data_IF_858054225012
#
_entry.id   IF_858054225012
#
_cell.length_a   1.000
_cell.length_b   1.000
_cell.length_c   1.000
_cell.angle_alpha   90.00
_cell.angle_beta   90.00
_cell.angle_gamma   90.00
#
_symmetry.space_group_name_H-M   'P 1'
#
loop_
_entity.id
_entity.type
_entity.pdbx_description
1 polymer ?
#
# COMPACT_ATOMS: atom_id res chain seq x y z
N UNK A 1 34.10 32.14 30.27
CA UNK A 1 33.42 32.02 29.27
C UNK A 1 31.97 31.21 29.08
N UNK A 2 30.77 31.77 29.16
CA UNK A 2 29.44 31.01 29.25
C UNK A 2 29.46 29.88 28.29
N UNK A 3 30.15 28.56 29.38
CA UNK A 3 29.67 27.37 28.40
C UNK A 3 28.27 27.05 27.78
N UNK A 4 27.97 27.41 26.18
CA UNK A 4 26.83 27.42 25.87
C UNK A 4 26.20 26.01 25.13
N UNK A 5 25.15 26.23 25.49
CA UNK A 5 24.56 24.77 24.99
C UNK A 5 24.56 24.21 23.59
N UNK A 6 24.81 23.39 23.19
CA UNK A 6 24.87 22.99 21.49
C UNK A 6 23.50 22.16 20.98
N UNK A 7 23.02 22.94 19.92
CA UNK A 7 21.97 21.89 19.33
C UNK A 7 22.36 22.26 17.37
N UNK A 8 21.67 21.33 17.11
CA UNK A 8 21.84 21.36 15.59
C UNK A 8 21.05 22.19 14.70
N UNK A 9 21.24 23.32 13.29
CA UNK A 9 20.77 23.67 12.71
C UNK A 9 19.86 23.50 11.91
N UNK A 10 18.91 22.26 12.21
CA UNK A 10 18.04 21.27 10.89
C UNK A 10 17.69 20.52 12.10
N UNK A 11 16.21 19.87 11.60
CA UNK A 11 14.70 19.15 11.89
C UNK A 11 15.68 17.78 11.42
N UNK A 12 16.71 17.21 12.25
CA UNK A 12 16.67 15.71 12.29
C UNK A 12 15.98 14.93 13.06
N UNK A 13 15.64 13.76 12.08
CA UNK A 13 14.99 12.70 12.82
C UNK A 13 15.63 10.98 13.00
N UNK A 14 15.40 10.27 13.90
CA UNK A 14 16.10 9.07 13.35
C UNK A 14 15.17 8.07 13.49
N UNK A 15 15.69 7.13 12.42
CA UNK A 15 14.60 5.93 12.02
C UNK A 15 15.25 4.77 12.43
N UNK A 16 14.79 4.05 13.53
CA UNK A 16 14.86 2.77 13.77
C UNK A 16 14.27 1.51 13.68
N UNK A 17 14.82 0.80 13.18
CA UNK A 17 13.92 -0.21 12.05
C UNK A 17 14.49 -1.82 13.21
N UNK A 18 12.99 -2.66 12.92
CA UNK A 18 13.62 -4.14 13.67
C UNK A 18 14.63 -4.96 13.53
N UNK A 19 15.53 -4.22 11.91
CA UNK A 19 16.45 -5.28 11.72
C UNK A 19 17.32 -4.84 12.17
N UNK A 20 17.49 -4.35 13.00
CA UNK A 20 18.72 -3.02 13.95
C UNK A 20 19.76 -2.49 13.57
N UNK A 21 18.81 -1.66 12.50
CA UNK A 21 19.35 -0.56 11.39
C UNK A 21 18.83 0.87 11.88
N UNK A 22 19.50 1.44 11.95
CA UNK A 22 19.14 3.05 12.72
C UNK A 22 19.71 4.18 11.24
N UNK A 23 19.05 5.28 10.81
CA UNK A 23 18.74 5.98 10.06
C UNK A 23 18.94 7.47 10.39
N UNK A 24 19.82 8.72 9.77
CA UNK A 24 19.33 9.38 10.36
C UNK A 24 19.09 10.40 9.02
N UNK A 25 17.80 11.21 9.04
CA UNK A 25 17.12 11.55 8.19
C UNK A 25 17.28 13.49 8.23
N UNK A 26 17.35 14.02 7.32
CA UNK A 26 17.51 15.45 7.22
C UNK A 26 16.48 15.81 6.41
N UNK A 27 15.70 16.52 7.44
CA UNK A 27 14.84 17.66 6.83
C UNK A 27 15.25 18.94 6.01
N UNK A 28 15.13 18.80 4.16
CA UNK A 28 15.54 19.95 3.96
C UNK A 28 14.56 21.03 3.45
N UNK A 29 14.45 22.44 3.71
CA UNK A 29 13.28 22.86 3.10
C UNK A 29 13.65 23.60 2.22
N UNK A 30 13.68 23.40 1.19
CA UNK A 30 13.85 24.59 -0.21
C UNK A 30 11.99 25.22 -0.40
N UNK A 31 12.63 26.42 0.04
CA UNK A 31 11.52 27.48 -0.42
C UNK A 31 11.52 27.71 -2.34
N UNK A 32 11.50 26.74 -3.17
CA UNK A 32 11.31 27.24 -4.42
C UNK A 32 10.16 26.85 -4.66
N UNK A 33 9.35 28.03 -5.17
CA UNK A 33 8.11 28.13 -5.74
C UNK A 33 6.92 27.21 -5.93
N UNK A 34 5.88 27.17 -5.44
CA UNK A 34 4.44 26.05 -5.65
C UNK A 34 4.31 25.02 -5.02
N UNK A 35 5.97 23.99 -4.79
CA UNK A 35 6.06 23.06 -4.02
C UNK A 35 6.70 22.61 -2.54
N UNK A 36 5.85 22.74 -1.81
CA UNK A 36 6.68 22.70 -0.23
C UNK A 36 6.93 20.87 -0.19
N UNK A 37 8.12 20.40 -0.41
CA UNK A 37 8.23 18.99 -0.70
C UNK A 37 9.71 19.11 0.35
N UNK A 38 9.51 18.75 1.34
CA UNK A 38 10.88 18.18 2.60
C UNK A 38 11.45 17.10 1.25
N UNK A 39 12.83 17.53 1.29
CA UNK A 39 13.68 16.55 0.37
C UNK A 39 14.50 16.09 1.76
N UNK A 40 14.05 14.93 2.07
CA UNK A 40 14.54 14.03 3.20
C UNK A 40 15.83 13.19 2.41
N UNK A 41 17.16 13.89 2.95
CA UNK A 41 18.33 12.62 2.80
C UNK A 41 18.46 11.58 4.25
N UNK A 42 18.79 10.61 3.58
CA UNK A 42 19.03 9.76 4.50
C UNK A 42 20.52 9.11 5.06
N UNK A 43 20.83 8.91 6.02
CA UNK A 43 22.07 8.45 6.35
C UNK A 43 22.54 7.10 7.48
N UNK A 44 23.24 6.19 7.24
CA UNK A 44 23.11 4.79 7.91
C UNK A 44 24.12 5.21 9.18
N UNK A 45 23.38 5.38 10.17
CA UNK A 45 24.30 5.30 11.46
C UNK A 45 24.51 4.10 12.48
N UNK A 46 25.66 4.10 13.33
CA UNK A 46 25.69 2.99 14.09
C UNK A 46 25.14 3.76 15.51
N UNK A 47 25.20 2.75 16.43
CA UNK A 47 24.94 3.41 17.69
C UNK A 47 25.53 4.48 18.61
N UNK A 48 26.78 4.41 18.41
CA UNK A 48 27.24 5.81 19.09
C UNK A 48 27.28 6.98 17.96
N UNK A 49 26.85 7.05 16.89
CA UNK A 49 26.74 8.17 16.53
C UNK A 49 25.38 8.61 16.83
N UNK A 50 24.00 7.68 17.62
CA UNK A 50 23.12 7.88 17.30
C UNK A 50 23.07 8.57 18.63
N UNK A 51 23.47 8.43 19.79
CA UNK A 51 23.48 9.17 21.04
C UNK A 51 24.29 9.94 20.85
N UNK A 52 25.69 10.24 20.42
CA UNK A 52 26.27 11.56 20.04
C UNK A 52 25.09 12.51 19.63
N UNK A 53 24.52 12.30 18.62
CA UNK A 53 23.47 13.68 18.06
C UNK A 53 22.64 13.33 18.82
N UNK A 54 22.04 12.16 19.52
CA UNK A 54 21.23 12.52 20.80
C UNK A 54 21.70 13.43 21.85
N UNK A 55 22.69 14.19 21.91
CA UNK A 55 23.32 14.56 22.99
C UNK A 55 23.35 15.90 22.81
N UNK A 56 23.33 16.37 21.34
CA UNK A 56 22.84 17.41 20.96
C UNK A 56 21.56 18.02 20.99
N UNK A 57 20.90 18.10 21.63
CA UNK A 57 19.82 18.51 22.01
C UNK A 57 19.17 20.33 22.33
N UNK A 58 20.58 21.14 22.96
CA UNK A 58 20.18 22.34 23.29
C UNK A 58 20.50 21.81 24.84
N UNK A 59 20.64 20.77 26.03
CA UNK A 59 20.60 20.92 27.02
C UNK A 59 22.38 20.84 27.14
N UNK A 60 22.99 20.55 27.09
CA UNK A 60 24.39 20.26 27.13
C UNK A 60 25.33 20.90 26.20
N UNK A 61 26.33 21.40 27.54
CA UNK A 61 27.60 22.09 26.47
C UNK A 61 28.88 21.17 26.14
N UNK A 62 29.73 21.68 25.52
CA UNK A 62 30.67 20.64 24.81
C UNK A 62 31.60 19.88 25.46
N UNK A 63 31.64 20.50 26.39
CA UNK A 63 32.71 20.25 27.90
C UNK A 63 31.57 18.96 28.75
N UNK A 64 29.93 19.22 29.12
CA UNK A 64 29.47 18.19 29.30
C UNK A 64 29.49 16.36 28.62
N UNK A 65 29.35 16.95 27.16
CA UNK A 65 29.10 16.00 26.30
C UNK A 65 30.90 15.37 26.43
N UNK A 66 31.42 15.91 26.01
CA UNK A 66 33.22 15.22 26.82
C UNK A 66 33.17 14.42 27.61
N UNK A 67 32.56 14.75 28.97
CA UNK A 67 32.66 14.25 30.31
C UNK A 67 32.09 12.66 30.00
N UNK A 68 30.48 12.89 29.39
CA UNK A 68 29.58 11.82 29.66
C UNK A 68 30.33 10.70 28.60
N UNK A 69 30.99 11.13 27.50
CA UNK A 69 31.48 10.20 26.11
C UNK A 69 32.57 9.46 27.22
N UNK A 70 33.55 10.51 27.50
CA UNK A 70 34.61 9.54 27.79
C UNK A 70 34.20 8.61 29.28
N UNK A 71 33.52 9.30 30.48
CA UNK A 71 33.13 8.10 31.36
C UNK A 71 32.62 6.74 30.90
N UNK A 72 31.52 6.90 30.36
CA UNK A 72 30.89 5.93 29.28
C UNK A 72 31.90 4.81 28.96
N UNK A 73 32.91 5.41 27.84
CA UNK A 73 33.76 4.48 27.20
C UNK A 73 35.24 3.80 27.77
N UNK A 74 34.80 4.77 28.98
CA UNK A 74 36.25 4.52 30.08
C UNK A 74 37.71 5.01 28.94
N UNK A 75 37.39 6.42 28.54
CA UNK A 75 38.45 6.99 27.82
C UNK A 75 39.05 8.13 28.03
N UNK A 76 39.74 8.58 27.66
CA UNK A 76 40.53 9.83 28.27
C UNK A 76 39.64 11.19 27.63
N UNK A 77 39.45 12.15 28.54
CA UNK A 77 38.96 13.57 28.01
C UNK A 77 39.75 14.07 26.98
N UNK A 78 40.93 13.59 26.70
CA UNK A 78 41.69 14.39 25.36
C UNK A 78 41.66 13.25 24.59
N UNK A 79 41.90 12.23 24.50
CA UNK A 79 41.14 11.37 23.25
C UNK A 79 39.60 11.33 22.72
N UNK A 80 38.95 11.72 23.82
CA UNK A 80 37.36 11.75 23.55
C UNK A 80 37.16 13.22 22.50
N UNK A 81 37.69 14.01 23.38
CA UNK A 81 37.70 15.44 22.66
C UNK A 81 38.16 15.14 20.97
N UNK A 82 39.08 14.66 21.07
CA UNK A 82 40.02 14.87 19.56
C UNK A 82 38.89 13.74 18.89
N UNK A 83 38.55 12.64 19.31
CA UNK A 83 37.13 11.86 18.23
C UNK A 83 35.76 12.64 18.15
N UNK A 84 35.73 13.28 19.13
CA UNK A 84 34.41 14.01 19.23
C UNK A 84 34.29 15.36 18.25
N UNK A 85 35.74 15.92 18.15
CA UNK A 85 35.69 16.63 17.17
C UNK A 85 36.13 16.80 15.73
N UNK A 86 36.60 15.34 15.14
CA UNK A 86 36.78 14.84 14.15
C UNK A 86 35.28 14.54 13.67
N UNK A 87 34.41 13.37 14.81
CA UNK A 87 33.01 13.27 14.50
C UNK A 87 32.34 14.45 13.97
N UNK A 88 32.53 15.70 14.65
CA UNK A 88 31.22 17.02 14.38
C UNK A 88 31.85 17.79 12.80
N UNK A 89 32.91 17.38 12.77
CA UNK A 89 33.75 17.86 11.47
C UNK A 89 33.02 16.92 10.26
N UNK A 90 33.05 15.81 10.81
CA UNK A 90 33.01 14.53 9.64
C UNK A 90 31.51 15.24 9.15
N UNK A 91 30.40 14.90 10.23
CA UNK A 91 28.63 15.33 10.30
C UNK A 91 28.98 16.48 8.97
N UNK A 92 29.41 17.82 9.46
CA UNK A 92 29.38 18.90 9.27
C UNK A 92 29.69 18.78 7.35
N UNK A 93 30.83 17.98 7.08
CA UNK A 93 31.43 18.29 6.20
C UNK A 93 30.43 17.17 4.87
N UNK A 94 29.93 15.67 5.65
CA UNK A 94 29.59 15.37 4.66
C UNK A 94 28.15 15.16 4.37
N UNK A 95 26.91 15.93 5.65
CA UNK A 95 25.96 16.13 5.33
C UNK A 95 25.13 17.21 5.81
N UNK A 96 26.18 18.41 5.68
CA UNK A 96 26.00 19.75 5.69
C UNK A 96 25.33 20.45 7.12
N UNK A 97 24.97 19.59 8.23
CA UNK A 97 24.41 19.90 9.66
C UNK A 97 25.42 20.33 10.34
N UNK A 98 25.03 21.71 10.82
CA UNK A 98 25.50 22.57 11.76
C UNK A 98 25.24 22.44 13.05
N UNK A 99 26.50 22.29 14.11
CA UNK A 99 26.26 22.72 15.32
C UNK A 99 25.76 24.37 15.50
N UNK A 100 25.05 25.05 16.43
CA UNK A 100 24.37 26.31 16.91
C UNK A 100 24.58 25.92 18.39
N UNK A 101 24.85 27.36 19.19
CA UNK A 101 24.68 27.62 20.65
C UNK A 101 23.88 28.08 21.07
N UNK A 102 23.30 28.12 22.30
CA UNK A 102 22.49 28.66 23.17
C UNK A 102 22.96 29.11 24.36
N UNK A 103 22.88 30.04 24.76
CA UNK A 103 22.75 30.68 26.56
C UNK A 103 21.92 30.01 27.34
N UNK A 104 20.89 29.44 27.07
CA UNK A 104 20.13 28.96 27.99
C UNK A 104 19.75 27.14 27.36
N UNK A 105 19.29 26.41 28.60
CA UNK A 105 18.78 25.20 28.04
C UNK A 105 17.58 25.16 27.51
N UNK A 106 17.17 25.08 26.34
CA UNK A 106 16.34 25.13 25.81
C UNK A 106 16.22 23.59 24.55
N UNK A 107 15.48 22.53 25.18
CA UNK A 107 15.46 21.39 24.59
C UNK A 107 14.90 20.77 23.03
N UNK A 108 15.31 20.74 22.22
CA UNK A 108 14.73 20.87 20.97
C UNK A 108 14.85 19.19 20.92
N UNK A 109 13.64 18.84 20.45
CA UNK A 109 13.54 17.44 20.46
C UNK A 109 13.91 16.53 19.06
N UNK A 110 14.42 16.01 19.21
CA UNK A 110 14.58 15.30 17.84
C UNK A 110 13.40 14.01 17.59
N UNK A 111 12.91 13.89 16.78
CA UNK A 111 11.74 12.62 16.63
C UNK A 111 12.92 11.51 16.38
N UNK A 112 12.58 10.79 16.80
CA UNK A 112 13.19 8.87 16.92
C UNK A 112 11.76 8.51 16.50
N UNK A 113 11.79 7.53 15.44
CA UNK A 113 10.67 7.15 14.85
C UNK A 113 10.72 6.10 14.89
N UNK A 114 10.27 4.66 15.54
CA UNK A 114 10.30 3.11 15.10
C UNK A 114 10.05 2.91 13.33
N UNK A 115 10.53 2.50 12.53
CA UNK A 115 9.96 2.03 11.10
C UNK A 115 10.14 0.48 11.09
N UNK A 116 8.68 -0.04 10.62
CA UNK A 116 8.63 -1.27 10.81
C UNK A 116 8.88 -1.93 8.93
N UNK A 117 9.24 -2.56 8.66
CA UNK A 117 9.26 -3.13 7.18
C UNK A 117 8.22 -4.10 6.72
N UNK A 118 8.04 -4.55 7.62
CA UNK A 118 6.38 -5.38 7.20
C UNK A 118 5.63 -4.89 7.36
N UNK A 119 4.63 -5.22 6.02
CA UNK A 119 3.27 -5.13 5.70
C UNK A 119 2.40 -4.93 6.71
N UNK A 120 1.48 -4.41 6.70
CA UNK A 120 0.04 -3.99 7.58
C UNK A 120 -1.62 -4.77 6.83
N UNK A 121 -1.11 -4.76 5.70
CA UNK A 121 -2.08 -5.66 4.57
C UNK A 121 -1.07 -6.45 3.79
N UNK A 122 -2.40 -7.62 3.63
CA UNK A 122 -1.70 -9.04 2.74
C UNK A 122 -2.87 -9.05 1.97
N UNK A 123 -2.79 -9.19 0.65
CA UNK A 123 -3.54 -9.88 -0.39
C UNK A 123 -2.64 -11.53 -0.25
N UNK A 124 -3.80 -12.30 -0.27
CA UNK A 124 -3.81 -13.71 -0.67
C UNK A 124 -4.13 -14.40 -2.00
N UNK A 125 -3.79 -14.76 -2.87
CA UNK A 125 -4.29 -15.19 -3.52
C UNK A 125 -4.80 -16.67 -3.78
N UNK A 126 -5.50 -17.24 -3.40
CA UNK A 126 -6.06 -18.25 -3.14
C UNK A 126 -6.22 -19.40 -4.01
N UNK A 127 -6.19 -19.28 -4.92
CA UNK A 127 -7.06 -19.65 -6.51
C UNK A 127 -6.53 -18.95 -7.86
N UNK A 128 -6.10 -19.68 -8.56
CA UNK A 128 -6.12 -19.60 -10.32
C UNK A 128 -7.35 -19.78 -10.76
N UNK A 129 -8.06 -20.16 -10.40
CA UNK A 129 -9.71 -20.74 -10.94
C UNK A 129 -10.53 -19.79 -11.19
N UNK A 130 -11.06 -19.15 -11.69
CA UNK A 130 -11.89 -18.29 -11.87
C UNK A 130 -13.69 -18.44 -12.97
N UNK A 131 -14.95 -18.81 -12.80
CA UNK A 131 -16.11 -19.17 -13.15
C UNK A 131 -16.21 -18.32 -14.28
N UNK A 132 -15.59 -16.83 -14.72
CA UNK A 132 -15.87 -16.12 -15.73
C UNK A 132 -14.46 -15.46 -16.51
N UNK A 133 -14.30 -15.18 -17.67
CA UNK A 133 -13.11 -15.14 -18.08
C UNK A 133 -13.29 -13.22 -19.00
N UNK A 134 -13.43 -12.19 -17.82
CA UNK A 134 -13.16 -11.11 -18.16
C UNK A 134 -12.50 -10.50 -19.07
N UNK A 135 -12.83 -9.51 -19.67
CA UNK A 135 -11.71 -9.19 -20.46
C UNK A 135 -10.27 -8.29 -20.35
N UNK A 136 -10.71 -7.54 -19.20
CA UNK A 136 -9.86 -6.97 -17.89
C UNK A 136 -9.02 -7.15 -17.53
N UNK A 137 -8.86 -8.48 -16.93
CA UNK A 137 -8.46 -9.46 -15.73
C UNK A 137 -6.49 -9.48 -16.38
N UNK A 138 -6.20 -9.22 -15.39
CA UNK A 138 -4.67 -8.82 -15.08
C UNK A 138 -3.92 -9.67 -14.87
N UNK A 139 -4.37 -10.59 -14.11
CA UNK A 139 -3.93 -12.21 -13.61
C UNK A 139 -3.85 -13.08 -14.40
N UNK A 140 -4.87 -13.24 -16.00
CA UNK A 140 -5.03 -14.26 -16.66
C UNK A 140 -5.72 -15.13 -16.41
N UNK A 141 -6.50 -15.53 -15.35
CA UNK A 141 -7.20 -15.99 -14.04
C UNK A 141 -7.71 -17.48 -15.08
N UNK A 142 -7.84 -18.47 -15.01
CA UNK A 142 -8.46 -19.76 -16.33
C UNK A 142 -10.01 -20.20 -15.49
N UNK A 143 -10.42 -20.67 -16.57
CA UNK A 143 -11.90 -21.26 -16.39
C UNK A 143 -11.10 -22.35 -16.27
N UNK A 144 -10.13 -23.15 -16.63
CA UNK A 144 -9.99 -24.65 -16.79
C UNK A 144 -9.11 -24.78 -15.41
N UNK A 145 -7.93 -24.35 -15.23
CA UNK A 145 -6.84 -24.61 -14.57
C UNK A 145 -7.43 -24.80 -12.80
N UNK A 146 -6.97 -25.57 -12.14
CA UNK A 146 -7.83 -25.98 -10.80
C UNK A 146 -6.23 -25.66 -9.93
N UNK A 147 -5.82 -24.71 -9.95
CA UNK A 147 -4.44 -24.43 -9.07
C UNK A 147 -5.03 -23.32 -7.99
N UNK A 148 -4.92 -23.87 -7.46
CA UNK A 148 -5.23 -23.36 -5.68
C UNK A 148 -4.39 -24.12 -4.59
N UNK A 149 -4.47 -23.11 -3.36
CA UNK A 149 -3.53 -22.96 -2.07
C UNK A 149 -4.32 -24.44 -1.56
N UNK A 150 -3.60 -25.20 -1.06
CA UNK A 150 -4.04 -25.77 0.25
C UNK A 150 -4.26 -25.92 1.57
N UNK A 151 -5.59 -25.86 2.24
CA UNK A 151 -5.79 -25.76 3.68
C UNK A 151 -4.94 -25.38 4.32
N UNK A 152 -3.69 -26.67 4.35
CA UNK A 152 -2.99 -26.89 4.84
C UNK A 152 -1.49 -25.43 4.62
N UNK A 153 -1.13 -25.46 3.63
CA UNK A 153 -0.21 -24.22 2.92
C UNK A 153 -1.18 -22.59 3.46
N UNK A 154 -2.46 -22.50 3.32
CA UNK A 154 -3.17 -21.31 3.64
C UNK A 154 -2.97 -20.93 4.76
N UNK A 155 -3.27 -22.51 5.83
CA UNK A 155 -2.86 -21.98 7.37
C UNK A 155 -1.83 -21.16 7.76
N UNK A 156 -0.41 -21.85 7.08
CA UNK A 156 0.72 -21.50 7.48
C UNK A 156 1.17 -20.02 7.09
N UNK A 157 0.64 -19.88 5.80
CA UNK A 157 0.63 -18.20 5.51
C UNK A 157 -0.15 -16.98 6.15
N UNK A 158 -1.57 -17.93 6.66
CA UNK A 158 -2.35 -16.66 7.80
C UNK A 158 -1.58 -16.79 8.94
N UNK A 159 -0.87 -17.28 9.29
CA UNK A 159 -0.26 -17.77 10.95
C UNK A 159 0.55 -16.67 10.82
N UNK A 160 1.91 -17.08 9.60
CA UNK A 160 2.64 -16.42 9.51
C UNK A 160 2.47 -14.88 9.30
N UNK A 161 1.60 -14.09 8.46
CA UNK A 161 0.93 -13.22 8.10
C UNK A 161 0.96 -12.36 9.30
N UNK A 162 -0.01 -13.46 10.62
CA UNK A 162 -0.16 -12.73 11.81
C UNK A 162 0.28 -12.46 12.59
N UNK A 163 1.57 -13.37 12.94
CA UNK A 163 2.84 -13.72 13.95
C UNK A 163 3.42 -12.03 13.37
N UNK A 164 4.19 -11.54 12.01
CA UNK A 164 4.41 -10.28 11.80
C UNK A 164 3.64 -9.50 12.33
N UNK A 165 2.73 -9.23 12.59
CA UNK A 165 1.81 -8.14 12.86
C UNK A 165 0.72 -7.36 11.54
N UNK A 166 0.52 -8.41 10.51
CA UNK A 166 -0.25 -8.22 9.96
C UNK A 166 -1.74 -8.07 10.48
N UNK A 167 -2.50 -6.78 9.82
CA UNK A 167 -3.87 -6.62 10.70
C UNK A 167 -5.26 -6.98 9.71
N UNK A 168 -4.67 -6.77 8.50
CA UNK A 168 -6.07 -6.57 7.09
C UNK A 168 -5.15 -7.67 6.22
N UNK A 169 -6.61 -8.89 5.75
CA UNK A 169 -5.82 -9.80 4.88
C UNK A 169 -7.53 -9.54 3.86
N UNK A 170 -6.95 -9.81 2.57
CA UNK A 170 -7.36 -9.86 1.07
C UNK A 170 -7.18 -11.14 0.71
N UNK A 171 -8.66 -11.83 0.79
CA UNK A 171 -8.47 -13.33 -0.44
C UNK A 171 -8.80 -12.61 -1.70
N UNK A 172 -8.31 -13.02 -2.38
CA UNK A 172 -8.43 -12.34 -3.79
C UNK A 172 -7.75 -14.10 -4.60
N UNK A 173 -7.60 -13.99 -6.24
CA UNK A 173 -7.44 -14.58 -7.05
C UNK A 173 -7.84 -14.69 -8.43
N UNK A 174 -8.45 -16.08 -9.23
CA UNK A 174 -9.39 -15.61 -10.06
C UNK A 174 -10.78 -15.61 -9.55
N UNK A 175 -11.25 -16.67 -8.63
CA UNK A 175 -12.79 -16.24 -7.90
C UNK A 175 -12.25 -17.07 -6.61
N UNK A 176 -12.87 -16.25 -5.60
CA UNK A 176 -12.31 -16.60 -4.16
C UNK A 176 -13.32 -17.59 -3.77
N UNK A 177 -14.38 -16.83 -4.02
CA UNK A 177 -15.92 -17.60 -3.80
C UNK A 177 -15.95 -19.44 -4.06
N UNK A 178 -15.49 -19.53 -5.14
CA UNK A 178 -15.60 -20.67 -5.73
C UNK A 178 -13.97 -21.66 -4.97
N UNK A 179 -13.32 -21.12 -4.27
CA UNK A 179 -12.35 -21.92 -3.59
C UNK A 179 -13.54 -23.25 -2.92
N UNK A 180 -13.07 -24.49 -2.91
CA UNK A 180 -13.18 -25.87 -2.32
C UNK A 180 -13.17 -25.15 -0.59
N UNK A 181 -12.31 -24.74 -0.58
CA UNK A 181 -11.79 -24.81 0.81
C UNK A 181 -12.31 -23.02 1.74
N UNK A 182 -12.99 -22.52 0.96
CA UNK A 182 -13.12 -21.06 1.57
C UNK A 182 -13.89 -20.68 2.79
N UNK A 183 -14.67 -22.03 3.15
CA UNK A 183 -15.15 -21.63 4.50
C UNK A 183 -14.38 -22.04 5.44
N UNK A 184 -13.32 -22.81 5.18
CA UNK A 184 -12.30 -23.31 6.54
C UNK A 184 -11.16 -22.13 6.22
N UNK A 185 -11.23 -21.69 5.56
CA UNK A 185 -10.15 -20.38 5.28
C UNK A 185 -10.51 -19.13 5.71
N UNK A 186 -12.16 -18.48 5.71
CA UNK A 186 -12.71 -17.64 6.45
C UNK A 186 -12.71 -17.39 7.62
N UNK A 187 -13.00 -19.13 8.38
CA UNK A 187 -13.18 -19.64 9.88
C UNK A 187 -11.63 -19.43 9.54
N UNK A 188 -10.57 -19.93 9.64
CA UNK A 188 -9.34 -19.76 10.22
C UNK A 188 -8.83 -18.11 10.19
N UNK A 189 -8.98 -17.42 9.22
CA UNK A 189 -9.16 -16.45 9.27
C UNK A 189 -9.61 -15.17 10.52
N UNK A 190 -10.59 -16.02 10.79
CA UNK A 190 -11.49 -15.24 11.82
C UNK A 190 -10.86 -15.76 13.44
N UNK A 191 -10.61 -16.79 13.14
CA UNK A 191 -9.94 -17.42 14.57
C UNK A 191 -8.78 -16.37 14.79
N UNK A 192 -7.74 -16.21 13.71
CA UNK A 192 -6.47 -15.61 13.76
C UNK A 192 -7.21 -14.00 14.25
N UNK A 193 -8.17 -13.90 14.37
CA UNK A 193 -8.40 -12.13 14.82
C UNK A 193 -7.86 -11.35 14.44
N UNK A 194 -7.72 -11.30 12.26
CA UNK A 194 -7.61 -10.02 12.27
C UNK A 194 -8.47 -9.54 11.91
N UNK A 195 -7.80 -7.59 12.17
CA UNK A 195 -8.60 -6.55 12.69
C UNK A 195 -9.95 -6.50 11.22
N UNK A 196 -9.26 -6.98 10.06
CA UNK A 196 -10.19 -6.71 8.82
C UNK A 196 -9.83 -7.90 7.60
N UNK A 197 -10.43 -8.83 7.71
CA UNK A 197 -10.77 -9.77 5.92
C UNK A 197 -12.11 -9.64 5.11
N UNK A 198 -11.04 -9.19 4.14
CA UNK A 198 -11.56 -8.74 2.80
C UNK A 198 -11.87 -10.07 1.45
N UNK A 199 -13.24 -9.95 1.00
CA UNK A 199 -12.99 -11.07 0.47
C UNK A 199 -13.08 -10.21 -1.27
N UNK A 200 -12.60 -10.57 -2.00
CA UNK A 200 -12.74 -10.32 -3.61
C UNK A 200 -13.24 -11.21 -4.40
N UNK A 201 -14.52 -10.92 -4.74
CA UNK A 201 -15.24 -11.83 -5.36
C UNK A 201 -16.17 -10.97 -6.80
N UNK A 202 -16.45 -12.01 -8.04
CA UNK A 202 -17.39 -11.37 -9.18
C UNK A 202 -18.81 -11.82 -8.58
N UNK A 203 -18.85 -12.46 -7.27
CA UNK A 203 -20.40 -12.12 -7.15
C UNK A 203 -21.19 -13.40 -7.25
N UNK A 204 -20.60 -13.89 -8.47
CA UNK A 204 -21.78 -15.13 -9.35
C UNK A 204 -21.60 -16.27 -8.34
N UNK A 205 -20.59 -16.69 -7.81
CA UNK A 205 -20.29 -18.28 -7.51
C UNK A 205 -20.38 -18.44 -5.99
N UNK A 206 -21.03 -17.16 -5.41
CA UNK A 206 -20.90 -17.51 -3.74
C UNK A 206 -22.26 -18.13 -3.57
N UNK A 207 -21.93 -19.48 -2.36
CA UNK A 207 -22.88 -20.00 -1.48
C UNK A 207 -23.46 -19.63 -0.72
N UNK A 208 -24.77 -20.19 -0.11
CA UNK A 208 -25.21 -19.84 0.55
C UNK A 208 -24.32 -20.13 2.13
N UNK A 209 -23.98 -20.75 2.35
CA UNK A 209 -22.81 -20.77 3.15
C UNK A 209 -21.98 -20.12 3.50
N UNK A 210 -21.17 -19.45 2.46
CA UNK A 210 -20.47 -18.39 2.50
C UNK A 210 -21.03 -17.08 2.85
N UNK A 211 -22.21 -16.79 2.75
CA UNK A 211 -23.31 -15.78 3.05
C UNK A 211 -23.77 -15.61 4.30
N UNK A 212 -23.72 -17.02 4.79
CA UNK A 212 -24.04 -16.96 6.26
C UNK A 212 -22.52 -16.60 7.36
N UNK A 213 -21.59 -17.30 6.76
CA UNK A 213 -20.64 -16.75 7.61
C UNK A 213 -20.37 -15.36 7.43
N UNK A 214 -20.24 -14.61 5.99
CA UNK A 214 -20.01 -13.57 6.39
C UNK A 214 -21.23 -12.77 7.37
N UNK A 215 -22.38 -12.90 7.08
CA UNK A 215 -23.34 -12.12 7.84
C UNK A 215 -23.34 -12.17 9.41
N UNK A 216 -22.62 -13.64 9.91
CA UNK A 216 -22.59 -14.37 11.23
C UNK A 216 -21.04 -13.26 11.76
N UNK A 217 -20.50 -12.61 10.50
CA UNK A 217 -18.94 -11.94 10.93
C UNK A 217 -19.31 -10.72 10.03
N UNK A 218 -20.07 -10.07 10.05
CA UNK A 218 -20.13 -9.16 9.92
C UNK A 218 -19.32 -7.64 9.81
N UNK A 219 -18.82 -7.48 11.26
CA UNK A 219 -18.02 -6.96 11.92
C UNK A 219 -16.35 -6.85 11.50
N UNK A 220 -15.91 -8.03 10.86
CA UNK A 220 -15.00 -7.91 10.97
C UNK A 220 -14.49 -8.76 9.10
N UNK A 221 -15.41 -9.24 8.79
CA UNK A 221 -15.85 -9.66 7.14
C UNK A 221 -16.28 -8.38 6.01
N UNK A 222 -15.38 -7.85 5.52
CA UNK A 222 -16.38 -7.33 3.85
C UNK A 222 -16.21 -7.69 2.85
N UNK A 223 -16.88 -7.75 1.78
CA UNK A 223 -17.04 -7.91 0.26
C UNK A 223 -16.50 -6.96 -0.15
N UNK A 224 -15.82 -7.78 -1.25
CA UNK A 224 -15.24 -6.32 -2.29
C UNK A 224 -16.30 -7.16 -3.56
N UNK A 225 -16.99 -6.34 -4.21
CA UNK A 225 -17.97 -7.10 -5.29
C UNK A 225 -17.91 -6.83 -6.47
N UNK A 226 -17.23 -7.18 -7.86
CA UNK A 226 -17.43 -7.05 -8.95
C UNK A 226 -18.77 -6.63 -9.80
N UNK A 227 -19.40 -5.26 -10.18
CA UNK A 227 -20.16 -4.92 -10.97
C UNK A 227 -19.90 -4.33 -12.13
N UNK A 228 -20.21 -4.84 -13.69
CA UNK A 228 -19.46 -3.80 -14.71
C UNK A 228 -20.66 -2.92 -15.22
N UNK A 229 -21.96 -3.47 -15.33
CA UNK A 229 -22.96 -2.85 -16.19
C UNK A 229 -24.26 -3.40 -15.25
N UNK A 230 -25.57 -2.69 -15.75
CA UNK A 230 -26.82 -3.38 -15.34
C UNK A 230 -27.43 -3.65 -16.58
N UNK A 231 -26.51 -3.50 -18.16
CA UNK A 231 -26.83 -4.03 -18.79
C UNK A 231 -26.24 -5.65 -19.16
N UNK A 232 -27.28 -6.73 -19.97
CA UNK A 232 -26.86 -8.30 -20.17
C UNK A 232 -25.85 -8.35 -21.54
N UNK A 233 -26.26 -7.25 -22.19
CA UNK A 233 -25.48 -7.54 -23.42
C UNK A 233 -23.71 -6.85 -23.35
N UNK A 234 -23.65 -6.08 -22.28
CA UNK A 234 -22.76 -5.69 -21.93
C UNK A 234 -21.54 -6.57 -20.81
N UNK A 235 -22.74 -7.08 -20.28
CA UNK A 235 -21.79 -8.41 -19.05
C UNK A 235 -21.67 -9.29 -19.67
N UNK A 236 -22.42 -9.87 -21.06
CA UNK A 236 -21.91 -10.80 -21.86
C UNK A 236 -20.62 -10.81 -21.84
N UNK A 237 -20.26 -9.25 -22.99
CA UNK A 237 -19.53 -9.00 -23.83
C UNK A 237 -17.83 -8.95 -22.67
N UNK A 238 -18.10 -8.53 -21.56
CA UNK A 238 -17.43 -8.05 -20.59
C UNK A 238 -16.38 -9.45 -19.78
N UNK A 239 -17.73 -10.33 -19.30
CA UNK A 239 -17.43 -11.52 -18.82
C UNK A 239 -16.63 -12.75 -19.59
N UNK A 240 -17.36 -12.55 -20.53
CA UNK A 240 -17.67 -13.99 -21.48
C UNK A 240 -18.73 -14.96 -21.53
N UNK A 241 -19.37 -14.33 -20.45
CA UNK A 241 -20.32 -15.72 -20.38
C UNK A 241 -21.70 -15.02 -20.10
N UNK A 242 -22.62 -15.63 -20.70
CA UNK A 242 -24.15 -15.10 -20.94
C UNK A 242 -24.90 -15.46 -19.81
N UNK A 243 -26.13 -15.01 -19.72
CA UNK A 243 -27.18 -14.65 -18.41
C UNK A 243 -26.58 -15.12 -17.24
N UNK A 244 -25.63 -14.13 -16.52
CA UNK A 244 -25.29 -14.14 -15.02
C UNK A 244 -25.47 -12.78 -14.56
N UNK A 245 -25.53 -11.93 -14.86
CA UNK A 245 -25.84 -10.34 -14.43
C UNK A 245 -27.12 -10.70 -13.02
N UNK A 246 -28.25 -11.46 -13.59
CA UNK A 246 -29.42 -11.31 -12.59
C UNK A 246 -28.55 -12.21 -11.56
N UNK A 247 -28.25 -13.11 -11.60
CA UNK A 247 -27.68 -13.86 -10.56
C UNK A 247 -26.69 -13.02 -9.65
N UNK A 248 -25.95 -12.68 -10.49
CA UNK A 248 -24.90 -11.42 -9.40
C UNK A 248 -25.65 -10.44 -8.39
N UNK A 249 -26.68 -9.55 -9.21
CA UNK A 249 -27.26 -8.87 -8.84
C UNK A 249 -28.26 -9.26 -7.90
N UNK A 250 -28.65 -10.71 -7.92
CA UNK A 250 -29.30 -11.33 -6.36
C UNK A 250 -28.34 -11.33 -5.46
N UNK A 251 -27.59 -11.58 -5.68
CA UNK A 251 -26.11 -12.02 -4.94
C UNK A 251 -25.89 -10.60 -3.85
N UNK A 252 -26.24 -9.71 -4.66
CA UNK A 252 -25.32 -8.38 -3.81
C UNK A 252 -26.77 -7.85 -3.06
N UNK A 253 -27.95 -8.06 -3.81
CA UNK A 253 -29.10 -8.06 -3.01
C UNK A 253 -29.13 -8.20 -1.52
N UNK A 254 -28.99 -9.80 -1.93
CA UNK A 254 -29.00 -10.32 -0.55
C UNK A 254 -27.99 -10.30 0.40
N UNK A 255 -26.80 -10.09 0.28
CA UNK A 255 -25.63 -9.32 0.92
C UNK A 255 -25.82 -7.87 1.10
N UNK A 256 -26.31 -6.95 0.76
CA UNK A 256 -26.79 -5.78 0.98
C UNK A 256 -27.98 -5.75 2.14
N UNK A 257 -29.22 -6.60 2.14
CA UNK A 257 -29.99 -6.87 2.99
C UNK A 257 -29.95 -7.49 4.68
N UNK A 258 -28.41 -7.83 4.33
CA UNK A 258 -27.68 -8.28 5.73
C UNK A 258 -26.66 -7.06 6.47
N UNK A 259 -26.92 -6.22 6.00
CA UNK A 259 -25.66 -5.49 6.15
C UNK A 259 -24.33 -5.53 6.38
N UNK A 260 -24.36 -6.37 5.36
CA UNK A 260 -22.44 -6.86 4.95
C UNK A 260 -22.18 -5.04 4.45
N UNK A 261 -20.84 -4.96 5.29
CA UNK A 261 -20.20 -3.96 4.50
C UNK A 261 -19.34 -4.18 3.19
N UNK A 262 -19.80 -3.81 2.10
CA UNK A 262 -20.13 -3.95 1.10
C UNK A 262 -19.21 -2.83 0.54
N UNK A 263 -18.06 -3.23 -0.45
CA UNK A 263 -17.90 -2.42 -1.55
C UNK A 263 -17.86 -2.85 -2.87
N UNK A 264 -18.84 -2.05 -3.82
CA UNK A 264 -18.95 -2.20 -5.45
C UNK A 264 -17.99 -1.57 -6.05
N UNK A 265 -17.13 -2.37 -6.86
CA UNK A 265 -16.12 -1.82 -7.49
C UNK A 265 -17.04 -2.13 -9.68
N UNK A 266 -16.18 -0.89 -10.01
CA UNK A 266 -17.23 -0.75 -11.54
C UNK A 266 -15.50 -1.18 -12.62
N UNK A 267 -15.05 -1.61 -13.60
CA UNK A 267 -14.19 -1.34 -14.45
C UNK A 267 -15.31 -0.15 -15.26
N UNK A 268 -14.74 0.66 -15.86
CA UNK A 268 -15.33 1.20 -17.12
C UNK A 268 -14.42 1.92 -18.45
N UNK A 269 -15.43 1.56 -18.67
CA UNK A 269 -14.88 1.33 -20.48
C UNK A 269 -15.57 2.19 -21.64
N UNK A 270 -15.39 2.27 -22.63
CA UNK A 270 -16.41 3.00 -23.49
C UNK A 270 -17.31 2.73 -23.75
N UNK A 271 -17.58 1.66 -23.75
CA UNK A 271 -19.01 0.63 -23.71
C UNK A 271 -19.75 0.97 -22.66
N UNK A 272 -19.76 1.02 -21.07
CA UNK A 272 -20.43 1.24 -20.05
C UNK A 272 -20.31 2.97 -19.41
N UNK A 273 -19.38 3.76 -19.89
CA UNK A 273 -19.34 4.88 -19.86
C UNK A 273 -20.63 5.76 -19.38
N UNK A 274 -21.67 5.47 -19.89
CA UNK A 274 -23.01 6.40 -20.12
C UNK A 274 -23.65 5.49 -18.78
N UNK A 275 -23.14 4.34 -18.59
CA UNK A 275 -23.89 3.69 -17.30
C UNK A 275 -23.60 4.30 -15.42
N UNK A 276 -22.59 5.06 -15.48
CA UNK A 276 -22.10 5.07 -14.29
C UNK A 276 -22.95 5.73 -13.11
N UNK A 277 -23.81 6.82 -13.92
CA UNK A 277 -24.93 7.14 -12.99
C UNK A 277 -25.99 6.48 -12.36
N UNK A 278 -26.64 5.31 -13.40
CA UNK A 278 -27.74 4.33 -13.08
C UNK A 278 -27.09 3.42 -12.08
N UNK A 279 -25.66 2.88 -12.19
CA UNK A 279 -24.53 2.32 -11.25
C UNK A 279 -25.08 2.71 -9.95
N UNK A 280 -24.60 3.88 -9.79
CA UNK A 280 -24.19 4.18 -8.85
C UNK A 280 -25.43 4.70 -7.88
N UNK A 281 -26.56 4.99 -8.80
CA UNK A 281 -27.99 4.88 -8.19
C UNK A 281 -28.61 3.32 -7.97
N UNK A 282 -28.55 2.44 -8.27
CA UNK A 282 -28.50 1.06 -8.02
C UNK A 282 -28.02 1.02 -7.09
N UNK A 283 -26.31 1.05 -6.80
CA UNK A 283 -25.61 0.44 -5.69
C UNK A 283 -26.31 1.54 -4.35
N UNK A 284 -26.56 2.44 -4.05
CA UNK A 284 -27.06 3.56 -3.79
C UNK A 284 -27.88 3.34 -2.87
N UNK A 285 -29.29 2.78 -4.23
CA UNK A 285 -30.66 2.30 -3.48
C UNK A 285 -30.36 1.13 -2.57
N UNK A 286 -29.48 0.22 -2.89
CA UNK A 286 -29.13 -0.40 -2.02
C UNK A 286 -28.44 -0.58 -0.27
N UNK A 287 -28.25 0.75 -0.36
CA UNK A 287 -27.63 1.16 0.99
C UNK A 287 -26.04 1.00 0.99
N UNK A 288 -25.87 0.74 -0.10
CA UNK A 288 -24.37 0.71 -0.20
C UNK A 288 -23.61 1.83 -0.20
N UNK A 289 -22.94 2.16 0.29
CA UNK A 289 -21.75 3.70 0.46
C UNK A 289 -20.65 3.97 -0.14
N UNK A 290 -20.17 2.39 -0.58
CA UNK A 290 -18.65 2.19 -1.02
C UNK A 290 -18.60 1.77 -2.17
N UNK A 291 -18.73 2.92 -3.64
CA UNK A 291 -18.90 2.76 -4.62
C UNK A 291 -17.96 3.25 -5.55
N UNK A 292 -16.80 2.63 -6.21
CA UNK A 292 -15.70 2.37 -6.82
C UNK A 292 -15.74 2.52 -8.06
N UNK A 293 -14.90 3.10 -9.05
CA UNK A 293 -14.72 3.18 -10.47
C UNK A 293 -13.80 2.78 -10.93
N UNK A 294 -13.04 2.71 -11.75
CA UNK A 294 -11.44 2.51 -12.41
C UNK A 294 -11.65 2.49 -13.61
N UNK A 295 -10.71 3.02 -14.60
CA UNK A 295 -10.53 2.60 -15.89
C UNK A 295 -9.64 0.72 -16.18
N UNK A 296 -10.21 0.33 -17.27
CA UNK A 296 -9.73 -0.67 -17.82
C UNK A 296 -8.03 -0.25 -17.84
N UNK A 297 -7.13 -1.02 -17.75
CA UNK A 297 -5.22 -1.11 -17.72
C UNK A 297 -5.20 -2.23 -18.54
N UNK A 298 -4.63 -1.89 -19.80
CA UNK A 298 -3.63 -2.08 -20.54
C UNK A 298 -2.20 -3.35 -19.87
N UNK A 299 -2.79 -4.44 -19.66
CA UNK A 299 -2.41 -5.41 -18.67
C UNK A 299 -3.43 -7.32 -19.02
N UNK A 300 -2.65 -7.86 -18.69
CA UNK A 300 -2.44 -9.29 -19.06
C UNK A 300 -3.77 -9.53 -20.23
N UNK A 301 -5.18 -10.41 -19.70
CA UNK A 301 -6.00 -10.22 -20.57
C UNK A 301 -6.39 -9.13 -21.35
N UNK A 302 -5.82 -7.88 -20.78
CA UNK A 302 -6.80 -6.87 -21.55
C UNK A 302 -5.84 -6.73 -22.82
N UNK A 303 -4.61 -6.95 -22.90
CA UNK A 303 -3.82 -6.78 -23.98
C UNK A 303 -4.11 -7.22 -25.46
N UNK A 304 -4.99 -8.15 -25.11
CA UNK A 304 -5.37 -8.88 -26.31
C UNK A 304 -6.95 -8.27 -26.91
N UNK A 305 -7.71 -7.37 -26.02
CA UNK A 305 -8.47 -6.46 -26.59
C UNK A 305 -8.14 -4.87 -26.75
N UNK A 306 -9.35 -4.99 -27.88
CA UNK A 306 -9.63 -3.53 -28.91
C UNK A 306 -9.38 -2.20 -28.17
N UNK A 307 -10.00 -1.30 -28.92
CA UNK A 307 -10.21 0.07 -28.30
C UNK A 307 -11.50 0.62 -28.11
N UNK A 308 -12.27 -0.51 -27.23
CA UNK A 308 -13.62 -0.27 -26.67
C UNK A 308 -13.45 -0.62 -25.61
N UNK A 309 -12.75 -1.49 -25.19
CA UNK A 309 -12.14 -1.50 -23.40
C UNK A 309 -11.66 -0.39 -22.88
N UNK A 310 -11.13 0.67 -23.46
CA UNK A 310 -9.93 1.59 -23.18
C UNK A 310 -10.75 3.09 -23.43
N UNK A 311 -10.92 3.62 -22.59
CA UNK A 311 -11.16 4.80 -22.04
C UNK A 311 -10.06 6.15 -22.98
N UNK A 312 -10.72 6.87 -23.57
CA UNK A 312 -10.21 8.18 -24.18
C UNK A 312 -10.36 9.32 -23.60
N UNK A 313 -9.11 10.39 -24.05
CA UNK A 313 -9.32 11.84 -22.85
C UNK A 313 -10.72 12.44 -22.41
N UNK A 314 -11.51 12.38 -23.80
CA UNK A 314 -12.90 13.06 -23.75
C UNK A 314 -13.63 12.40 -22.85
N UNK A 315 -13.82 10.88 -22.49
CA UNK A 315 -14.26 9.96 -21.70
C UNK A 315 -14.06 10.42 -20.09
N UNK A 316 -12.51 10.32 -19.97
CA UNK A 316 -11.89 11.03 -18.84
C UNK A 316 -13.04 12.25 -18.03
N UNK A 317 -12.86 13.04 -19.25
CA UNK A 317 -13.21 14.65 -19.08
C UNK A 317 -15.08 14.42 -18.20
N UNK A 318 -15.91 13.53 -19.60
CA UNK A 318 -16.74 12.96 -19.19
C UNK A 318 -17.38 12.25 -17.98
N UNK A 319 -16.39 11.68 -17.02
CA UNK A 319 -16.92 10.75 -16.61
C UNK A 319 -16.02 12.19 -14.89
N UNK A 320 -15.44 12.89 -14.75
CA UNK A 320 -14.97 13.59 -13.81
C UNK A 320 -16.51 14.50 -13.54
N UNK A 321 -17.24 14.97 -14.43
CA UNK A 321 -18.38 15.50 -14.62
C UNK A 321 -19.54 14.86 -13.71
N UNK A 322 -19.55 13.62 -14.50
CA UNK A 322 -20.39 12.76 -13.97
C UNK A 322 -19.86 12.44 -12.05
N UNK A 323 -18.78 12.10 -11.72
CA UNK A 323 -18.13 12.04 -10.32
C UNK A 323 -19.06 13.00 -9.31
N UNK A 324 -18.73 14.15 -10.27
CA UNK A 324 -19.11 15.66 -9.34
C UNK A 324 -20.67 15.55 -8.68
N UNK A 325 -21.47 15.34 -9.83
CA UNK A 325 -23.08 14.87 -9.69
C UNK A 325 -23.15 13.75 -8.56
N UNK A 326 -22.61 12.79 -8.94
CA UNK A 326 -22.40 11.67 -7.92
C UNK A 326 -22.13 12.10 -6.71
N UNK A 327 -21.06 12.47 -5.99
CA UNK A 327 -20.44 13.04 -4.89
C UNK A 327 -21.72 14.01 -4.02
N UNK A 328 -22.21 14.99 -5.27
CA UNK A 328 -23.16 15.94 -4.30
C UNK A 328 -23.95 15.65 -3.84
N UNK A 329 -24.76 14.36 -5.11
CA UNK A 329 -25.97 13.58 -4.63
C UNK A 329 -25.93 12.91 -3.58
N UNK A 330 -24.85 11.58 -3.22
CA UNK A 330 -24.97 10.86 -2.32
C UNK A 330 -24.39 10.78 -1.25
N UNK A 331 -23.82 12.25 -1.30
CA UNK A 331 -22.27 12.32 0.24
C UNK A 331 -21.51 11.29 -0.15
N UNK A 332 -21.22 10.75 -1.02
CA UNK A 332 -20.67 9.66 -1.36
C UNK A 332 -18.96 9.91 -1.55
N UNK A 333 -17.79 9.92 -1.12
CA UNK A 333 -16.58 10.34 -1.65
C UNK A 333 -16.44 8.92 -3.17
N UNK A 334 -16.34 9.09 -4.12
CA UNK A 334 -16.37 8.53 -5.55
C UNK A 334 -15.20 9.01 -5.89
N UNK A 335 -14.26 8.43 -6.07
CA UNK A 335 -13.13 9.06 -6.86
C UNK A 335 -12.95 8.14 -7.99
N UNK A 336 -12.82 8.87 -9.14
CA UNK A 336 -12.09 7.84 -10.30
C UNK A 336 -10.54 7.61 -9.62
N UNK A 337 -10.22 6.61 -9.47
CA UNK A 337 -8.70 6.39 -9.22
C UNK A 337 -8.22 5.61 -10.76
N UNK A 338 -7.90 7.16 -11.32
CA UNK A 338 -7.12 6.93 -12.19
C UNK A 338 -5.38 6.61 -10.95
N UNK A 339 -4.73 6.04 -12.07
CA UNK A 339 -3.38 6.17 -10.78
C UNK A 339 -3.15 7.40 -10.59
N UNK A 340 -3.48 8.54 -9.92
CA UNK A 340 -3.40 9.55 -9.50
C UNK A 340 -3.84 9.52 -8.13
N UNK A 341 -3.83 8.83 -7.43
CA UNK A 341 -3.90 9.27 -5.89
C UNK A 341 -3.19 8.63 -5.51
N UNK A 342 -1.94 8.59 -5.43
CA UNK A 342 -0.51 8.47 -4.86
C UNK A 342 0.08 9.47 -4.02
N UNK A 343 -0.43 10.86 -3.75
CA UNK A 343 0.17 11.79 -3.18
C UNK A 343 0.52 11.34 -1.33
N UNK A 344 0.51 10.29 -1.25
CA UNK A 344 1.09 9.80 -0.08
C UNK A 344 2.24 8.91 -0.09
N UNK A 345 3.83 9.23 0.36
CA UNK A 345 4.85 8.72 0.86
C UNK A 345 5.52 7.56 -0.20
N UNK A 346 5.59 7.23 -1.36
CA UNK A 346 5.91 6.27 -2.05
C UNK A 346 5.08 5.49 -2.83
N UNK A 347 5.25 4.89 -3.67
CA UNK A 347 4.29 3.70 -4.19
C UNK A 347 3.68 2.99 -2.65
N UNK A 348 2.09 2.99 -2.61
CA UNK A 348 1.74 1.98 -1.35
C UNK A 348 2.22 0.70 -1.39
N UNK A 349 3.30 0.39 -2.01
CA UNK A 349 3.58 -1.21 -2.63
C UNK A 349 4.37 -1.87 -2.11
N UNK A 350 4.93 -1.80 -0.40
CA UNK A 350 5.87 -2.59 0.06
C UNK A 350 5.78 -2.51 1.47
N UNK A 351 5.20 -1.16 2.53
CA UNK A 351 5.35 -1.39 3.52
C UNK A 351 4.06 -1.26 4.79
N UNK A 352 2.69 -0.89 3.60
CA UNK A 352 1.47 -1.38 4.23
C UNK A 352 0.61 -2.94 3.03
N UNK A 353 1.45 -2.74 2.66
CA UNK A 353 0.73 -4.08 1.99
C UNK A 353 2.22 -4.99 0.93
N UNK A 354 1.42 -6.50 0.80
CA UNK A 354 1.88 -7.23 0.44
C UNK A 354 1.08 -8.38 -0.46
N UNK A 355 1.75 -9.07 -1.77
CA UNK A 355 0.87 -10.20 -2.52
C UNK A 355 1.45 -11.52 -2.12
N UNK A 356 0.79 -12.60 -1.91
CA UNK A 356 0.87 -13.36 -1.85
C UNK A 356 0.00 -14.73 -2.38
N UNK A 357 0.93 -15.15 -3.81
CA UNK A 357 0.38 -16.30 -4.39
C UNK A 357 -0.22 -17.65 -4.06
N UNK A 358 -0.74 -18.13 -4.83
CA UNK A 358 -1.09 -19.39 -4.22
C UNK A 358 -0.19 -20.65 -4.18
N UNK A 359 0.62 -20.62 -4.78
CA UNK A 359 2.18 -21.54 -5.14
C UNK A 359 3.07 -20.93 -3.91
N UNK A 360 2.62 -19.78 -3.12
CA UNK A 360 3.56 -19.22 -1.89
C UNK A 360 4.34 -18.34 -2.11
N UNK A 361 4.30 -17.85 -3.60
CA UNK A 361 6.20 -16.92 -4.28
C UNK A 361 4.67 -15.30 -3.37
N UNK A 362 5.99 -14.82 -2.91
CA UNK A 362 5.81 -13.28 -2.18
C UNK A 362 5.83 -12.23 -2.95
N UNK A 363 4.76 -11.34 -4.00
CA UNK A 363 5.54 -10.43 -4.54
C UNK A 363 5.67 -8.92 -3.96
N UNK A 364 5.79 -7.95 -4.64
CA UNK A 364 5.54 -6.63 -4.32
C UNK A 364 4.05 -5.87 -4.56
N UNK A 365 3.49 -6.52 -5.33
CA UNK A 365 2.54 -6.15 -5.71
C UNK A 365 1.65 -6.94 -6.99
N UNK A 366 0.35 -7.02 -6.41
CA UNK A 366 -0.90 -7.72 -7.09
C UNK A 366 -0.50 -7.72 -8.82
N UNK A 367 0.10 -6.63 -9.43
CA UNK A 367 0.55 -6.23 -10.76
C UNK A 367 1.71 -6.99 -10.97
N UNK A 368 2.87 -7.31 -10.02
CA UNK A 368 3.97 -7.99 -9.95
C UNK A 368 4.13 -9.47 -10.64
N UNK A 369 3.03 -9.74 -11.77
CA UNK A 369 2.98 -11.19 -12.31
C UNK A 369 3.49 -11.24 -14.27
N UNK A 370 2.66 -9.66 -14.11
CA UNK A 370 3.28 -9.33 -15.86
C UNK A 370 5.25 -9.75 -16.38
N UNK A 371 4.83 -10.42 -17.35
CA UNK A 371 6.14 -10.65 -18.10
C UNK A 371 7.46 -9.48 -17.94
N UNK A 372 6.99 -8.61 -18.08
CA UNK A 372 7.53 -7.51 -18.46
C UNK A 372 8.36 -6.61 -16.08
N UNK A 373 7.85 -7.34 -15.07
CA UNK A 373 8.21 -6.98 -13.58
C UNK A 373 8.00 -8.47 -13.32
N UNK A 374 9.19 -9.34 -12.73
CA UNK A 374 9.31 -10.46 -11.90
C UNK A 374 9.83 -9.91 -10.79
N UNK A 375 9.35 -8.87 -9.33
CA UNK A 375 10.37 -8.66 -8.07
C UNK A 375 9.53 -9.74 -7.25
N UNK A 376 9.24 -10.40 -7.54
CA UNK A 376 9.32 -12.28 -6.35
C UNK A 376 10.62 -11.88 -5.37
N UNK A 377 9.90 -11.55 -3.95
CA UNK A 377 11.00 -11.59 -3.04
C UNK A 377 11.49 -12.59 -2.49
N UNK A 378 10.45 -14.00 -2.41
CA UNK A 378 10.71 -14.84 -2.13
C UNK A 378 9.23 -15.59 -1.77
N UNK A 379 9.65 -17.22 -1.28
CA UNK A 379 8.36 -18.07 -1.35
C UNK A 379 8.01 -18.49 0.14
N UNK A 380 6.74 -18.27 0.43
CA UNK A 380 6.58 -18.94 2.40
C UNK A 380 6.88 -20.26 2.41
N UNK A 381 6.61 -20.95 1.76
CA UNK A 381 6.83 -22.42 1.86
C UNK A 381 7.94 -22.69 1.85
N UNK A 382 8.68 -21.76 1.69
CA UNK A 382 10.79 -22.29 1.91
C UNK A 382 11.20 -21.73 2.83
N UNK A 383 10.52 -20.02 3.33
CA UNK A 383 11.15 -19.56 4.47
C UNK A 383 10.31 -18.58 4.73
N UNK A 384 9.57 -17.90 6.42
CA UNK A 384 8.90 -17.32 7.03
C UNK A 384 8.96 -16.01 6.01
N UNK A 385 8.28 -15.35 6.28
CA UNK A 385 7.47 -13.62 5.43
C UNK A 385 8.67 -12.92 6.57
N UNK A 386 9.09 -12.96 7.42
CA UNK A 386 9.35 -12.34 8.81
C UNK A 386 10.65 -12.28 8.04
N UNK A 387 11.32 -13.49 7.90
CA UNK A 387 12.87 -13.76 7.71
C UNK A 387 13.43 -13.39 6.04
N UNK A 388 12.61 -13.63 4.76
CA UNK A 388 12.53 -12.76 3.51
C UNK A 388 12.44 -11.70 3.70
N UNK A 389 11.81 -10.72 3.94
CA UNK A 389 11.77 -9.00 4.39
C UNK A 389 12.76 -8.97 5.44
N UNK A 390 13.72 -9.54 5.78
CA UNK A 390 14.86 -9.05 6.65
C UNK A 390 16.01 -9.02 5.72
N UNK A 391 16.09 -10.37 4.86
CA UNK A 391 16.97 -11.15 3.77
C UNK A 391 16.88 -9.49 2.82
N UNK A 392 15.67 -9.35 2.34
CA UNK A 392 15.21 -8.47 1.32
C UNK A 392 15.36 -6.79 1.65
N UNK A 393 15.88 -6.86 2.71
CA UNK A 393 15.21 -5.12 3.62
C UNK A 393 15.62 -4.14 2.94
N UNK A 394 17.34 -4.29 1.93
CA UNK A 394 18.00 -3.67 1.40
C UNK A 394 17.03 -3.24 0.40
N UNK A 395 16.67 -4.35 -0.78
CA UNK A 395 16.04 -4.13 -1.86
C UNK A 395 14.54 -3.13 -2.03
N UNK A 396 13.97 -3.89 -0.89
CA UNK A 396 12.33 -3.55 -0.54
C UNK A 396 12.58 -1.84 0.21
N UNK A 397 13.82 -1.31 0.73
CA UNK A 397 14.38 -0.07 0.91
C UNK A 397 14.13 0.77 -0.33
N UNK A 398 15.02 -0.15 -1.20
CA UNK A 398 15.20 0.98 -2.24
C UNK A 398 14.44 1.38 -3.32
N UNK A 399 13.40 0.42 -3.35
CA UNK A 399 11.82 0.41 -4.02
C UNK A 399 11.31 1.52 -3.33
N UNK A 400 10.97 1.32 -2.25
CA UNK A 400 10.29 2.20 -1.06
C UNK A 400 11.22 3.91 -1.34
N UNK A 401 12.00 4.06 -1.90
CA UNK A 401 12.90 4.97 -2.25
C UNK A 401 12.61 5.73 -3.62
N UNK A 402 12.19 4.98 -4.82
CA UNK A 402 12.10 5.22 -5.96
C UNK A 402 10.73 6.26 -5.57
N UNK A 403 11.44 7.71 -5.79
CA UNK A 403 10.97 8.79 -6.10
C UNK A 403 9.77 8.58 -7.10
N UNK A 404 9.19 9.44 -7.49
CA UNK A 404 7.77 9.46 -7.93
C UNK A 404 8.39 10.00 -9.62
N UNK A 405 8.26 8.89 -10.29
CA UNK A 405 9.16 8.71 -11.87
C UNK A 405 8.48 9.73 -12.88
N UNK A 406 7.36 10.29 -12.53
CA UNK A 406 6.77 11.31 -13.24
C UNK A 406 7.28 12.55 -12.96
N UNK A 407 8.34 13.00 -11.90
CA UNK A 407 8.85 14.00 -12.00
C UNK A 407 10.64 14.16 -12.40
N UNK A 408 10.76 12.97 -13.09
CA UNK A 408 12.32 12.50 -13.59
C UNK A 408 12.63 12.60 -14.92
N UNK A 409 11.09 12.30 -15.65
CA UNK A 409 11.49 11.61 -16.80
C UNK A 409 11.52 12.81 -17.67
N UNK A 410 12.37 13.52 -19.26
CA UNK A 410 12.48 13.70 -19.86
C UNK A 410 11.23 14.49 -20.51
N UNK A 411 10.15 13.03 -20.87
CA UNK A 411 8.96 13.31 -21.43
C UNK A 411 7.87 13.71 -20.91
N UNK A 412 8.09 14.04 -19.43
CA UNK A 412 6.92 15.00 -18.76
C UNK A 412 6.93 16.16 -18.46
N UNK A 413 8.26 17.57 -19.10
CA UNK A 413 9.13 18.40 -18.86
C UNK A 413 7.80 19.25 -19.50
N UNK A 414 7.22 18.94 -20.60
CA UNK A 414 6.82 19.56 -21.71
C UNK A 414 5.03 19.64 -21.57
N UNK A 415 4.62 18.31 -20.68
CA UNK A 415 2.77 18.06 -20.77
C UNK A 415 1.98 18.98 -19.92
N UNK A 416 1.56 20.12 -20.54
CA UNK A 416 0.67 21.01 -19.85
C UNK A 416 -0.34 20.57 -18.93
N UNK A 417 -0.81 19.09 -19.44
CA UNK A 417 -1.78 18.79 -17.81
C UNK A 417 -0.68 17.83 -17.03
N UNK A 418 0.55 18.35 -16.61
CA UNK A 418 1.44 17.85 -15.39
C UNK A 418 0.69 18.23 -14.48
N UNK A 419 0.18 18.89 -13.92
CA UNK A 419 -0.56 19.67 -12.83
C UNK A 419 -1.77 18.16 -12.64
N UNK A 420 -2.49 17.79 -13.62
CA UNK A 420 -3.35 16.57 -13.33
C UNK A 420 -2.70 15.48 -12.66
N UNK A 421 -1.88 15.34 -13.13
CA UNK A 421 -1.15 13.76 -13.20
C UNK A 421 -0.52 13.73 -11.58
N UNK A 422 -0.11 15.11 -11.10
CA UNK A 422 -0.22 15.31 -10.19
C UNK A 422 -0.64 15.67 -8.50
N UNK A 423 -2.07 15.85 -9.01
CA UNK A 423 -3.14 16.10 -7.75
C UNK A 423 -4.04 15.51 -6.73
#
# INVERSE_FOLDING_TARGET
MVNKYLYWNKDLEIRKYETGRSLLAIKNNYKNEGLSKYNIQTYKLNNNTIEIIGMIDGTKTYEEIIYLLSTKHNESIKKTREKLSMFLNKITNLYGIKINEQESTQKINMNIVQKYIYPHIASVEITHKCNVKCMHCFGNFSCIENNCITLEHIKVVLNDLKNIGVKKIEFTGGESAIHTKIKEILLHAIKLDFENISLLVNGIGISDEVVDIIIKNSSKIHTKVDLHSLDNEYFTWFSKIPNILDKLKSNIVKLAKSNVKMKVETIVTRKNVHEIENLAAWVHSLGIRDYVIRPATFMGRAESYDSELYLTLQDFKCINDILVKINKKYKSNISFMEGRRFRSKGFGFLTPHVEISYNGDINICTIDKIDYFNSRIGNIFEKGVKDIYHEKSEYIKDFLNLGDPIFKSLETKDCEQRSFYSN
#
